data_IF_096070480605
#
_entry.id   IF_096070480605
#
_cell.length_a   1.000
_cell.length_b   1.000
_cell.length_c   1.000
_cell.angle_alpha   90.00
_cell.angle_beta   90.00
_cell.angle_gamma   90.00
#
_symmetry.space_group_name_H-M   'P 1'
#
loop_
_entity.id
_entity.type
_entity.pdbx_description
1 polymer ?
#
# COMPACT_ATOMS: atom_id res chain seq x y z
N UNK A 1 -48.27 42.03 -3.39
CA UNK A 1 -47.08 42.31 -3.51
C UNK A 1 -46.62 41.53 -2.02
N UNK A 2 -46.42 40.29 -2.09
CA UNK A 2 -46.15 39.42 -1.26
C UNK A 2 -44.43 39.02 -1.72
N UNK A 3 -43.38 39.65 -0.56
CA UNK A 3 -42.60 39.37 -0.37
C UNK A 3 -41.81 38.03 -0.43
N UNK A 4 -41.67 37.18 -1.00
CA UNK A 4 -40.68 35.84 -0.50
C UNK A 4 -39.83 36.07 -0.19
N UNK A 5 -39.47 35.59 1.12
CA UNK A 5 -38.22 34.84 1.49
C UNK A 5 -37.78 33.51 1.48
N UNK A 6 -36.73 33.39 0.37
CA UNK A 6 -36.19 32.10 0.23
C UNK A 6 -35.53 32.21 1.34
N UNK A 7 -35.98 31.06 1.79
CA UNK A 7 -34.96 30.62 3.11
C UNK A 7 -33.46 29.73 2.30
N UNK A 8 -32.34 29.94 1.41
CA UNK A 8 -31.55 29.01 1.73
C UNK A 8 -30.92 28.31 2.69
N UNK A 9 -31.22 27.27 3.22
CA UNK A 9 -30.78 26.33 4.08
C UNK A 9 -29.71 26.19 3.35
N UNK A 10 -28.18 27.08 3.77
CA UNK A 10 -26.79 26.56 4.14
C UNK A 10 -26.78 25.48 4.82
N UNK A 11 -26.98 24.16 4.51
CA UNK A 11 -25.79 23.29 4.95
C UNK A 11 -24.70 23.90 5.21
N UNK A 12 -24.50 23.79 6.51
CA UNK A 12 -22.62 24.11 6.69
C UNK A 12 -22.52 22.67 6.80
N UNK A 13 -21.26 22.46 5.86
CA UNK A 13 -20.84 21.37 5.50
C UNK A 13 -19.74 20.99 7.05
N UNK A 14 -19.62 20.12 7.87
CA UNK A 14 -19.06 19.88 8.67
C UNK A 14 -17.44 19.82 8.29
N UNK A 15 -17.29 21.01 8.84
CA UNK A 15 -15.72 21.77 9.03
C UNK A 15 -14.61 20.20 8.61
N UNK A 16 -14.40 19.25 7.79
CA UNK A 16 -13.77 18.40 7.96
C UNK A 16 -12.17 18.55 7.94
N UNK A 17 -11.28 18.25 9.25
CA UNK A 17 -9.81 18.90 9.11
C UNK A 17 -9.34 19.76 9.85
N UNK A 18 -9.13 19.44 10.89
CA UNK A 18 -8.37 20.65 12.21
C UNK A 18 -6.87 20.45 11.91
N UNK A 19 -6.00 19.06 11.52
CA UNK A 19 -4.93 18.98 10.94
C UNK A 19 -4.68 18.33 10.13
N UNK A 20 -3.53 18.08 9.65
CA UNK A 20 -2.68 18.16 8.67
C UNK A 20 -1.81 16.94 8.93
N UNK A 21 -1.68 15.99 8.07
CA UNK A 21 -0.87 14.81 8.71
C UNK A 21 0.55 15.48 8.87
N UNK A 22 1.40 14.33 9.50
CA UNK A 22 2.57 14.37 10.36
C UNK A 22 3.97 14.02 9.50
N UNK A 23 5.06 14.62 9.49
CA UNK A 23 5.98 13.18 9.15
C UNK A 23 6.39 13.17 10.89
N UNK A 24 6.48 11.70 10.97
CA UNK A 24 6.90 10.97 12.19
C UNK A 24 8.45 10.85 11.88
N UNK A 25 9.42 11.49 13.03
CA UNK A 25 10.75 11.22 13.27
C UNK A 25 10.85 9.43 13.94
N UNK A 26 10.83 8.30 13.34
CA UNK A 26 11.36 7.67 14.38
C UNK A 26 12.79 7.23 13.82
N UNK A 27 13.25 5.83 14.63
CA UNK A 27 14.53 5.54 14.63
C UNK A 27 14.24 4.50 12.83
N UNK A 28 12.88 4.37 12.68
CA UNK A 28 13.29 3.67 11.24
C UNK A 28 13.00 4.51 10.21
N UNK A 29 12.42 6.16 10.22
CA UNK A 29 12.96 7.47 9.71
C UNK A 29 14.09 7.78 9.47
N UNK A 30 14.43 8.05 10.98
CA UNK A 30 16.00 8.82 10.97
C UNK A 30 17.05 8.22 10.38
N UNK A 31 17.35 6.58 9.97
CA UNK A 31 18.40 6.43 9.50
C UNK A 31 18.02 6.04 7.74
N UNK A 32 17.18 5.75 7.07
CA UNK A 32 16.60 5.26 5.99
C UNK A 32 17.40 4.14 5.23
N UNK A 33 17.89 4.31 3.81
CA UNK A 33 18.54 3.56 3.21
C UNK A 33 19.30 4.02 1.83
N UNK A 34 20.29 3.45 1.36
CA UNK A 34 21.03 4.39 0.51
C UNK A 34 20.85 4.34 -0.94
N UNK A 35 19.46 3.63 -1.70
CA UNK A 35 18.81 3.57 -2.48
C UNK A 35 17.72 3.23 -2.56
N UNK A 36 16.77 2.86 -3.55
CA UNK A 36 15.06 2.95 -3.96
C UNK A 36 15.02 1.95 -3.08
N UNK A 37 13.90 2.08 -2.48
CA UNK A 37 12.99 1.19 -1.61
C UNK A 37 12.11 0.73 -3.25
N UNK A 38 11.56 -0.75 -3.01
CA UNK A 38 10.72 -0.90 -4.41
C UNK A 38 9.34 -1.77 -4.40
N UNK A 39 9.08 -2.50 -2.43
CA UNK A 39 8.24 -3.09 -2.24
C UNK A 39 8.38 -2.92 -0.78
N UNK A 40 7.06 -2.94 -0.35
CA UNK A 40 7.34 -3.03 1.38
C UNK A 40 5.77 -4.34 1.83
N UNK A 41 6.31 -5.18 2.57
CA UNK A 41 4.88 -5.89 3.30
C UNK A 41 5.20 -5.65 4.95
N UNK A 42 4.08 -6.38 5.66
CA UNK A 42 4.14 -6.64 6.86
C UNK A 42 4.57 -8.22 7.12
N UNK A 43 5.53 -8.37 8.08
CA UNK A 43 5.70 -9.93 8.09
C UNK A 43 5.85 -10.21 9.55
N UNK A 44 5.73 -11.47 10.07
CA UNK A 44 5.74 -11.85 11.59
C UNK A 44 6.83 -13.09 11.29
N UNK A 45 8.24 -12.51 12.43
CA UNK A 45 9.03 -13.33 11.94
C UNK A 45 8.96 -14.58 12.74
N UNK A 46 7.98 -14.85 13.82
CA UNK A 46 7.98 -16.52 14.50
C UNK A 46 6.34 -16.59 14.72
N UNK A 47 5.43 -16.45 13.86
CA UNK A 47 4.30 -16.60 13.41
C UNK A 47 3.53 -16.54 14.66
N UNK A 48 3.32 -17.39 15.46
CA UNK A 48 2.74 -17.26 16.49
C UNK A 48 2.88 -17.22 18.20
N UNK A 49 3.67 -16.81 17.58
CA UNK A 49 4.99 -16.60 18.91
C UNK A 49 4.80 -14.90 19.36
N UNK A 50 5.72 -14.28 20.23
CA UNK A 50 5.10 -13.35 21.06
C UNK A 50 5.98 -11.87 19.79
N UNK A 51 6.60 -12.11 18.93
CA UNK A 51 7.14 -10.90 17.90
C UNK A 51 5.76 -10.57 16.75
N UNK A 52 5.51 -9.33 16.79
CA UNK A 52 4.56 -8.55 15.85
C UNK A 52 4.61 -8.53 14.76
N UNK A 53 4.12 -8.30 13.94
CA UNK A 53 4.17 -8.01 12.37
C UNK A 53 5.28 -6.58 12.07
N UNK A 54 6.07 -7.02 11.47
CA UNK A 54 7.19 -6.24 11.51
C UNK A 54 7.55 -5.55 9.84
N UNK A 55 7.72 -4.36 9.52
CA UNK A 55 8.04 -4.51 8.02
C UNK A 55 8.95 -4.70 7.47
N UNK A 56 9.20 -5.34 6.42
CA UNK A 56 9.85 -5.83 5.63
C UNK A 56 10.02 -4.61 4.28
N UNK A 57 11.28 -4.28 3.84
CA UNK A 57 11.80 -3.68 2.53
C UNK A 57 12.24 -4.43 1.66
N UNK A 58 11.94 -3.91 0.38
CA UNK A 58 13.03 -4.43 -0.51
C UNK A 58 13.39 -3.49 -1.53
N UNK A 59 14.67 -3.75 -2.65
CA UNK A 59 15.40 -2.44 -3.07
C UNK A 59 16.23 -3.16 -3.60
N UNK A 60 17.03 -2.04 -4.50
CA UNK A 60 18.47 -1.84 -4.56
C UNK A 60 19.01 -0.97 -3.67
N UNK A 61 18.99 -1.01 -2.37
CA UNK A 61 19.88 -0.69 -1.38
C UNK A 61 21.07 -1.78 -0.84
N UNK A 62 21.78 -1.19 -0.35
CA UNK A 62 22.92 -2.11 -0.16
C UNK A 62 23.23 -1.34 1.27
N UNK A 63 23.01 -0.67 1.98
CA UNK A 63 23.21 -0.27 3.25
C UNK A 63 22.27 0.65 4.11
N UNK A 64 21.93 0.42 5.05
CA UNK A 64 21.20 1.45 6.02
C UNK A 64 22.01 1.95 6.78
N UNK A 65 22.52 3.35 7.11
CA UNK A 65 23.26 3.97 7.60
C UNK A 65 25.08 3.08 7.25
N UNK A 66 25.66 3.00 7.82
CA UNK A 66 27.01 2.27 7.72
C UNK A 66 26.76 0.49 8.09
N UNK A 67 25.64 0.02 8.23
CA UNK A 67 25.55 -1.62 8.29
C UNK A 67 24.85 -2.20 6.72
N UNK A 68 25.65 -2.99 6.08
CA UNK A 68 24.72 -3.88 4.87
C UNK A 68 23.73 -4.14 5.05
N UNK A 69 22.23 -4.02 4.43
CA UNK A 69 20.96 -4.44 4.59
C UNK A 69 20.74 -5.32 2.80
N UNK A 70 21.52 -4.91 2.03
CA UNK A 70 21.83 -6.62 0.75
C UNK A 70 20.46 -5.96 0.11
N UNK A 71 19.48 -5.66 0.05
CA UNK A 71 18.49 -5.50 -0.64
C UNK A 71 17.44 -6.12 -0.28
N UNK A 72 17.00 -6.07 0.99
CA UNK A 72 15.89 -7.14 1.67
C UNK A 72 16.37 -6.30 3.53
N UNK A 73 15.75 -5.66 3.98
CA UNK A 73 15.92 -5.06 5.34
C UNK A 73 14.41 -5.41 6.17
N UNK A 74 15.02 -5.93 7.47
CA UNK A 74 13.46 -5.73 8.28
C UNK A 74 13.77 -5.28 9.54
N UNK A 75 12.44 -4.51 9.75
CA UNK A 75 12.64 -3.82 10.80
C UNK A 75 12.44 -4.79 12.68
N UNK A 76 13.11 -4.56 13.26
CA UNK A 76 13.93 -5.41 14.66
C UNK A 76 13.26 -4.96 15.70
N UNK A 77 12.56 -3.16 15.90
CA UNK A 77 12.07 -2.65 16.86
C UNK A 77 12.93 -1.12 17.20
N UNK A 78 14.25 -1.60 16.52
CA UNK A 78 15.41 -0.71 16.60
C UNK A 78 16.38 -0.10 15.89
N UNK A 79 16.02 -1.02 14.83
CA UNK A 79 16.83 -1.07 13.78
C UNK A 79 16.59 -1.57 12.30
N UNK A 80 16.52 -1.21 11.02
CA UNK A 80 16.83 -1.92 9.86
C UNK A 80 17.85 -3.31 9.89
N UNK A 81 17.45 -4.69 9.98
CA UNK A 81 18.04 -6.17 9.95
C UNK A 81 18.67 -6.88 8.31
N UNK A 82 19.20 -6.75 8.05
CA UNK A 82 19.57 -7.76 6.76
C UNK A 82 18.79 -8.74 7.07
N UNK A 83 18.34 -9.59 6.25
CA UNK A 83 17.61 -10.58 6.21
C UNK A 83 18.01 -11.45 5.31
N UNK A 84 18.60 -12.66 6.24
CA UNK A 84 19.56 -13.80 5.50
C UNK A 84 20.45 -13.35 4.78
N UNK A 85 21.46 -13.70 3.91
CA UNK A 85 21.98 -13.37 3.10
C UNK A 85 22.05 -11.97 2.23
N UNK A 86 20.73 -12.28 2.08
CA UNK A 86 20.37 -10.52 1.13
C UNK A 86 20.22 -11.20 -0.56
N UNK A 87 20.49 -10.16 -1.30
CA UNK A 87 20.52 -10.71 -2.90
C UNK A 87 21.77 -9.75 -3.71
N UNK A 88 22.04 -10.23 -4.83
CA UNK A 88 23.11 -10.17 -5.62
C UNK A 88 22.79 -8.97 -6.64
N UNK A 89 21.42 -8.67 -7.07
CA UNK A 89 21.03 -7.35 -7.79
C UNK A 89 19.50 -7.54 -7.35
N UNK A 90 18.99 -6.72 -8.14
CA UNK A 90 17.80 -5.95 -7.33
C UNK A 90 16.08 -6.73 -6.74
N UNK A 91 15.57 -6.14 -6.00
CA UNK A 91 14.68 -7.15 -5.61
C UNK A 91 13.84 -6.01 -5.80
N UNK A 92 12.76 -6.30 -6.28
CA UNK A 92 11.25 -5.43 -7.01
C UNK A 92 10.43 -5.73 -5.87
N UNK A 93 10.12 -6.53 -5.53
CA UNK A 93 8.45 -6.76 -4.70
C UNK A 93 8.76 -8.02 -3.76
N UNK A 94 8.01 -7.89 -2.33
CA UNK A 94 7.77 -8.64 -1.60
C UNK A 94 5.84 -8.74 -1.74
N UNK A 95 6.32 -10.61 -0.65
CA UNK A 95 4.70 -10.95 -0.98
C UNK A 95 4.66 -11.51 0.60
N UNK A 96 3.91 -11.33 1.14
CA UNK A 96 3.54 -11.88 2.53
C UNK A 96 2.59 -13.16 2.66
N UNK A 97 2.24 -14.04 2.41
CA UNK A 97 1.36 -15.50 2.35
C UNK A 97 -0.27 -15.02 3.63
N UNK A 98 -1.25 -15.22 3.10
CA UNK A 98 -2.18 -15.72 4.48
C UNK A 98 -1.52 -16.78 5.45
N UNK A 99 -0.49 -17.96 5.07
CA UNK A 99 0.32 -18.72 5.59
C UNK A 99 1.74 -17.85 6.61
N UNK A 100 1.67 -16.79 6.31
CA UNK A 100 3.29 -15.76 6.95
C UNK A 100 4.76 -16.39 6.28
N UNK A 101 3.84 -16.92 5.25
CA UNK A 101 5.15 -17.36 4.35
C UNK A 101 5.81 -15.90 3.63
N UNK A 102 7.01 -15.53 3.36
CA UNK A 102 7.99 -14.65 3.33
C UNK A 102 8.45 -14.71 1.79
N UNK A 103 7.85 -14.17 0.32
CA UNK A 103 8.62 -14.21 -0.67
C UNK A 103 9.12 -12.83 -1.64
N UNK A 104 9.84 -12.69 -2.34
CA UNK A 104 10.41 -11.81 -3.18
C UNK A 104 11.37 -12.47 -4.32
N UNK A 105 10.00 -11.28 -5.04
CA UNK A 105 10.85 -11.31 -6.48
C UNK A 105 11.43 -10.48 -6.99
N UNK A 106 12.25 -10.46 -8.11
CA UNK A 106 13.30 -9.10 -8.52
C UNK A 106 14.15 -9.64 -9.87
N UNK A 107 14.98 -9.24 -9.80
CA UNK A 107 16.37 -9.51 -10.87
C UNK A 107 17.41 -10.36 -10.44
N UNK A 108 17.56 -10.70 -9.39
CA UNK A 108 18.28 -11.48 -8.54
C UNK A 108 18.64 -12.50 -9.16
N UNK A 109 19.78 -13.48 -9.23
CA UNK A 109 20.03 -14.74 -9.63
C UNK A 109 20.91 -15.22 -7.92
N UNK A 110 21.63 -15.07 -7.20
CA UNK A 110 21.74 -15.45 -5.71
C UNK A 110 20.84 -14.66 -4.69
N UNK A 111 21.33 -15.50 -3.86
CA UNK A 111 21.45 -15.45 -2.20
C UNK A 111 22.80 -15.91 -1.67
N UNK A 112 23.64 -15.16 -1.22
CA UNK A 112 24.71 -15.29 -1.11
C UNK A 112 25.32 -16.38 -1.61
N UNK A 113 25.69 -18.04 -1.59
CA UNK A 113 25.98 -18.91 -1.79
C UNK A 113 24.57 -19.59 -3.32
N UNK A 114 23.39 -19.22 -2.65
CA UNK A 114 22.43 -20.07 -3.10
C UNK A 114 21.84 -19.49 -4.27
N UNK A 115 21.82 -19.98 -5.65
CA UNK A 115 21.09 -19.87 -6.52
C UNK A 115 19.59 -19.80 -6.37
N UNK A 116 18.97 -18.57 -6.60
CA UNK A 116 17.55 -18.27 -6.15
C UNK A 116 16.88 -17.51 -7.45
N UNK A 117 17.20 -17.47 -8.56
CA UNK A 117 16.73 -17.54 -10.03
C UNK A 117 15.14 -16.56 -10.44
N UNK A 118 15.51 -15.20 -9.33
CA UNK A 118 15.03 -14.40 -9.62
C UNK A 118 13.25 -14.38 -8.59
N UNK A 119 13.35 -15.03 -8.40
CA UNK A 119 12.08 -15.54 -7.00
C UNK A 119 12.45 -16.24 -5.79
N UNK A 120 12.61 -16.05 -4.34
CA UNK A 120 12.74 -16.17 -3.61
C UNK A 120 11.91 -16.49 -2.64
N UNK A 121 11.98 -17.87 -1.48
CA UNK A 121 11.40 -17.66 -0.63
C UNK A 121 12.10 -17.66 0.91
N UNK A 122 11.55 -16.97 2.29
CA UNK A 122 12.29 -17.32 3.14
C UNK A 122 11.97 -18.70 3.54
N UNK A 123 13.27 -18.96 4.75
CA UNK A 123 12.95 -20.18 5.14
C UNK A 123 12.53 -20.03 6.69
N UNK A 124 13.19 -19.04 7.39
CA UNK A 124 13.49 -18.18 8.56
C UNK A 124 14.82 -17.71 9.08
N UNK A 125 15.84 -18.66 7.70
CA UNK A 125 17.10 -18.15 8.36
C UNK A 125 18.26 -17.74 6.61
N UNK A 126 16.90 -18.64 5.72
CA UNK A 126 17.78 -18.37 4.27
C UNK A 126 16.99 -17.90 3.33
N UNK A 127 17.55 -17.32 2.47
CA UNK A 127 16.76 -17.49 0.97
C UNK A 127 16.94 -18.65 0.21
N UNK A 128 15.36 -19.19 0.01
CA UNK A 128 15.45 -20.93 -1.17
C UNK A 128 14.77 -20.36 -2.27
N UNK A 129 15.35 -21.04 -2.85
CA UNK A 129 14.66 -21.18 -4.86
C UNK A 129 13.01 -21.60 -4.26
N UNK A 130 12.54 -20.94 -5.38
CA UNK A 130 11.22 -21.45 -5.64
C UNK A 130 11.02 -22.28 -6.81
N UNK A 131 11.42 -23.57 -6.62
CA UNK A 131 11.66 -24.25 -7.88
C UNK A 131 12.79 -24.28 -8.88
N UNK A 132 12.58 -23.91 -10.25
CA UNK A 132 13.81 -23.06 -11.07
C UNK A 132 13.83 -21.93 -10.84
N UNK A 133 12.89 -21.22 -10.34
CA UNK A 133 12.68 -19.55 -10.70
C UNK A 133 12.70 -19.59 -11.81
N UNK A 134 12.62 -18.05 -12.45
CA UNK A 134 12.17 -17.54 -13.62
C UNK A 134 13.50 -17.15 -14.59
N UNK A 135 13.04 -16.77 -15.60
CA UNK A 135 13.86 -16.44 -16.83
C UNK A 135 14.58 -14.71 -17.01
N UNK A 136 13.64 -13.87 -16.20
CA UNK A 136 13.47 -12.21 -16.46
C UNK A 136 12.76 -11.83 -15.18
N UNK A 137 12.71 -10.75 -15.40
CA UNK A 137 12.26 -9.97 -13.93
C UNK A 137 10.82 -10.65 -13.49
N UNK A 138 10.94 -11.10 -12.72
CA UNK A 138 9.30 -10.80 -11.52
C UNK A 138 9.34 -9.30 -10.80
N UNK A 139 8.17 -8.78 -11.25
CA UNK A 139 7.51 -7.51 -11.19
C UNK A 139 6.45 -7.49 -9.85
N UNK A 140 6.10 -9.04 -10.18
CA UNK A 140 4.46 -8.70 -8.45
C UNK A 140 4.40 -10.07 -8.29
N UNK A 141 4.27 -10.58 -6.81
CA UNK A 141 3.96 -12.16 -6.23
C UNK A 141 2.47 -11.28 -5.41
N UNK A 142 1.89 -12.81 -6.09
CA UNK A 142 0.67 -12.51 -4.92
C UNK A 142 0.44 -14.12 -4.26
N UNK A 143 -0.72 -14.39 -3.50
CA UNK A 143 -0.81 -15.42 -3.22
C UNK A 143 -2.40 -15.76 -2.96
N UNK A 144 -3.33 -16.77 -3.28
CA UNK A 144 -4.73 -17.56 -3.50
C UNK A 144 -4.62 -17.69 -2.09
N UNK A 145 -6.04 -18.14 -1.00
CA UNK A 145 -6.41 -18.56 0.02
C UNK A 145 -6.23 -19.73 0.21
N UNK A 146 -5.96 -20.99 -0.56
CA UNK A 146 -5.56 -22.03 -0.90
C UNK A 146 -3.89 -22.23 -0.70
N UNK A 147 -3.08 -21.05 -1.16
CA UNK A 147 -1.64 -21.16 -1.27
C UNK A 147 -1.04 -21.59 -2.34
N UNK A 148 -2.02 -21.12 -3.01
CA UNK A 148 -1.28 -21.28 -4.94
C UNK A 148 -0.27 -19.56 -4.70
N UNK A 149 0.55 -19.45 -5.30
CA UNK A 149 1.75 -18.77 -5.27
C UNK A 149 1.36 -18.31 -6.94
N UNK A 150 1.28 -17.09 -7.28
CA UNK A 150 1.08 -16.51 -8.90
C UNK A 150 2.44 -15.46 -8.95
N UNK A 151 3.18 -15.04 -9.52
CA UNK A 151 4.73 -14.27 -9.96
C UNK A 151 4.16 -13.58 -11.15
N UNK A 152 4.36 -12.13 -11.63
CA UNK A 152 3.99 -11.69 -12.71
C UNK A 152 5.14 -10.81 -13.00
N UNK A 153 5.31 -10.58 -14.25
CA UNK A 153 6.76 -9.56 -14.65
C UNK A 153 6.66 -9.53 -15.97
N UNK A 154 8.80 -9.88 -16.29
CA UNK A 154 8.41 -9.71 -17.74
C UNK A 154 9.53 -10.81 -18.00
N UNK A 155 9.20 -12.23 -17.40
CA UNK A 155 9.80 -13.14 -17.60
C UNK A 155 9.06 -13.70 -18.81
N UNK A 156 9.78 -14.56 -19.67
CA UNK A 156 8.75 -15.59 -20.36
C UNK A 156 9.05 -17.34 -20.57
N UNK A 157 9.52 -17.38 -19.13
CA UNK A 157 9.67 -18.71 -18.71
C UNK A 157 9.83 -18.93 -17.10
N UNK A 158 8.74 -19.92 -16.70
CA UNK A 158 8.83 -20.23 -15.13
C UNK A 158 8.93 -21.35 -14.89
N UNK A 159 10.23 -22.23 -14.84
CA UNK A 159 10.63 -23.69 -14.88
C UNK A 159 9.60 -24.10 -16.43
N UNK A 160 9.15 -25.21 -16.25
CA UNK A 160 8.75 -26.03 -17.68
C UNK A 160 7.39 -24.92 -18.40
N UNK A 161 6.86 -23.55 -17.41
CA UNK A 161 5.66 -22.77 -17.80
C UNK A 161 6.67 -21.93 -18.93
N UNK A 162 6.30 -22.15 -20.35
CA UNK A 162 6.72 -21.51 -21.13
C UNK A 162 5.64 -20.15 -21.91
N UNK A 163 6.68 -19.03 -22.64
CA UNK A 163 5.56 -18.06 -23.15
C UNK A 163 4.68 -17.11 -22.11
N UNK A 164 4.52 -17.36 -21.08
CA UNK A 164 4.28 -17.10 -20.07
C UNK A 164 4.52 -15.67 -18.92
N UNK A 165 3.58 -14.46 -19.10
CA UNK A 165 4.83 -13.61 -18.14
C UNK A 165 3.88 -13.72 -16.84
N UNK A 166 2.51 -14.54 -16.74
CA UNK A 166 2.40 -15.25 -15.53
C UNK A 166 2.35 -16.59 -15.09
N UNK A 167 2.52 -16.66 -14.13
CA UNK A 167 3.22 -18.08 -13.84
C UNK A 167 2.49 -18.93 -12.41
N UNK A 168 1.85 -19.67 -12.05
CA UNK A 168 1.17 -20.37 -10.98
C UNK A 168 2.11 -21.24 -10.35
N UNK A 169 2.36 -21.17 -9.45
CA UNK A 169 3.34 -22.35 -8.33
C UNK A 169 2.61 -22.99 -7.85
N UNK A 170 2.33 -24.49 -7.82
CA UNK A 170 1.40 -25.47 -7.11
C UNK A 170 2.55 -26.51 -7.13
N UNK A 171 2.32 -27.18 -5.81
CA UNK A 171 2.92 -28.81 -5.72
C UNK A 171 4.58 -28.55 -5.61
N UNK A 172 5.27 -27.49 -5.71
CA UNK A 172 6.74 -27.00 -6.04
C UNK A 172 6.93 -27.43 -7.47
N UNK A 173 6.09 -27.14 -8.39
CA UNK A 173 6.26 -27.01 -9.96
C UNK A 173 5.37 -25.62 -10.50
N UNK A 174 5.78 -24.78 -11.70
CA UNK A 174 5.45 -24.00 -12.14
C UNK A 174 4.77 -24.26 -13.47
N UNK A 175 3.36 -23.71 -13.40
CA UNK A 175 2.32 -23.93 -14.01
C UNK A 175 2.02 -22.70 -15.28
N UNK A 176 1.53 -22.86 -16.45
CA UNK A 176 0.79 -21.50 -17.14
C UNK A 176 -0.80 -21.24 -16.73
N UNK A 177 -1.19 -20.60 -15.65
CA UNK A 177 -2.55 -20.85 -15.10
C UNK A 177 -3.47 -20.60 -16.59
N UNK A 178 -4.38 -21.82 -16.29
CA UNK A 178 -5.44 -22.20 -17.52
C UNK A 178 -4.89 -22.45 -18.63
N UNK A 179 -3.25 -23.03 -18.95
CA UNK A 179 -2.93 -23.13 -19.78
C UNK A 179 -2.58 -21.94 -21.16
N UNK A 180 -2.93 -20.73 -20.70
CA UNK A 180 -3.25 -19.85 -21.24
C UNK A 180 -2.16 -18.42 -20.83
N UNK A 181 -1.32 -18.26 -21.91
CA UNK A 181 -0.28 -17.46 -21.95
C UNK A 181 -0.82 -15.96 -22.16
N UNK A 182 -0.04 -15.37 -21.39
CA UNK A 182 -0.13 -13.05 -21.29
C UNK A 182 0.66 -12.85 -23.06
N UNK A 183 0.75 -12.34 -23.54
CA UNK A 183 1.83 -11.84 -24.64
C UNK A 183 2.45 -10.72 -24.69
N UNK A 184 1.67 -10.00 -23.30
CA UNK A 184 3.08 -8.80 -22.71
C UNK A 184 3.11 -8.94 -21.28
N UNK A 185 3.84 -7.91 -20.45
CA UNK A 185 3.96 -7.56 -19.45
C UNK A 185 3.29 -7.63 -18.12
N UNK A 186 3.95 -8.26 -17.05
CA UNK A 186 2.76 -8.19 -15.84
C UNK A 186 3.27 -7.10 -15.05
N UNK A 187 2.40 -6.03 -14.35
CA UNK A 187 3.32 -4.93 -13.82
C UNK A 187 3.18 -5.51 -11.91
N UNK A 188 1.41 -6.21 -11.88
CA UNK A 188 1.09 -6.14 -10.77
C UNK A 188 -0.20 -6.84 -10.71
N UNK A 189 -0.10 -8.41 -9.83
CA UNK A 189 -1.08 -9.25 -9.45
C UNK A 189 -1.61 -8.96 -7.84
N UNK A 190 -2.81 -8.76 -7.87
CA UNK A 190 -3.55 -9.00 -6.62
C UNK A 190 -5.22 -9.92 -6.29
N UNK A 191 -4.94 -10.97 -5.44
CA UNK A 191 -6.20 -12.16 -5.37
C UNK A 191 -7.16 -11.46 -4.43
N UNK A 192 -8.13 -11.94 -4.27
CA UNK A 192 -9.28 -11.94 -3.70
C UNK A 192 -9.56 -12.96 -2.69
N UNK A 193 -10.54 -12.68 -1.77
CA UNK A 193 -10.67 -13.45 -0.62
C UNK A 193 -11.23 -14.94 -1.50
N UNK A 194 -11.75 -14.80 -2.67
CA UNK A 194 -12.31 -15.96 -3.25
C UNK A 194 -11.63 -16.68 -4.27
N UNK A 195 -10.48 -16.24 -4.15
CA UNK A 195 -9.52 -16.96 -4.80
C UNK A 195 -9.25 -16.36 -6.65
N UNK A 196 -10.06 -15.62 -6.68
CA UNK A 196 -9.87 -14.66 -7.92
C UNK A 196 -8.38 -13.90 -7.95
N UNK A 197 -7.66 -14.17 -8.75
CA UNK A 197 -6.12 -13.39 -9.39
C UNK A 197 -6.95 -12.55 -10.37
N UNK A 198 -6.19 -10.95 -10.50
CA UNK A 198 -6.21 -10.15 -10.79
C UNK A 198 -5.09 -9.95 -11.32
N UNK A 199 -5.06 -9.39 -12.80
CA UNK A 199 -3.54 -9.00 -13.31
C UNK A 199 -3.86 -7.55 -14.17
N UNK A 200 -2.94 -6.76 -13.52
CA UNK A 200 -2.30 -5.52 -14.34
C UNK A 200 -1.35 -5.35 -15.17
N UNK A 201 -1.07 -4.78 -16.45
CA UNK A 201 -0.34 -5.33 -16.72
C UNK A 201 0.14 -4.37 -18.60
N UNK A 202 0.69 -4.60 -19.28
CA UNK A 202 0.52 -3.81 -20.33
C UNK A 202 0.01 -5.12 -21.69
N UNK A 203 -0.37 -6.10 -21.69
CA UNK A 203 -0.95 -6.92 -22.82
C UNK A 203 -2.42 -6.89 -23.07
N UNK A 204 -2.34 -7.46 -24.46
CA UNK A 204 -3.69 -7.13 -25.34
C UNK A 204 -4.30 -8.34 -25.17
N UNK A 205 -3.37 -9.26 -24.65
CA UNK A 205 -4.10 -10.98 -24.57
C UNK A 205 -4.14 -11.63 -23.64
N UNK A 206 -4.90 -12.33 -22.91
CA UNK A 206 -4.44 -13.00 -22.23
C UNK A 206 -5.18 -14.95 -22.22
N UNK A 207 -4.34 -15.45 -23.04
CA UNK A 207 -4.90 -16.71 -23.54
C UNK A 207 -5.31 -16.58 -25.19
N UNK A 208 -6.66 -17.09 -25.07
CA UNK A 208 -7.46 -16.60 -26.08
C UNK A 208 -8.65 -15.24 -25.88
N UNK A 209 -8.40 -14.74 -24.83
CA UNK A 209 -9.44 -13.80 -24.40
C UNK A 209 -8.54 -12.80 -24.22
N UNK A 210 -9.19 -11.83 -25.29
CA UNK A 210 -8.69 -10.58 -25.62
C UNK A 210 -9.10 -9.78 -24.16
N UNK A 211 -8.39 -9.59 -23.18
CA UNK A 211 -8.45 -8.77 -22.23
C UNK A 211 -7.13 -7.62 -22.40
N UNK A 212 -7.51 -6.33 -21.94
CA UNK A 212 -6.89 -5.26 -22.64
C UNK A 212 -6.04 -4.94 -21.22
N UNK A 213 -4.87 -4.77 -21.00
CA UNK A 213 -4.21 -4.38 -19.71
C UNK A 213 -4.31 -4.82 -18.30
N UNK A 214 -5.87 -5.50 -18.20
CA UNK A 214 -6.31 -5.92 -17.05
C UNK A 214 -7.19 -7.37 -17.50
N UNK A 215 -6.90 -8.21 -16.66
CA UNK A 215 -7.54 -9.23 -16.47
C UNK A 215 -7.80 -10.59 -15.27
N UNK A 216 -8.93 -11.34 -14.92
CA UNK A 216 -8.99 -11.82 -13.73
C UNK A 216 -8.89 -13.54 -14.15
N UNK A 217 -8.12 -14.30 -13.40
CA UNK A 217 -8.39 -15.65 -13.56
C UNK A 217 -8.96 -16.40 -12.00
N UNK A 218 -10.00 -17.08 -12.74
CA UNK A 218 -10.78 -18.09 -11.50
C UNK A 218 -10.31 -19.11 -11.05
N UNK A 219 -9.64 -19.36 -11.44
CA UNK A 219 -8.65 -20.74 -11.20
C UNK A 219 -9.15 -21.84 -12.04
N UNK A 220 -9.67 -21.43 -13.48
CA UNK A 220 -9.90 -22.16 -14.68
C UNK A 220 -9.45 -21.19 -16.16
N UNK A 221 -9.79 -20.39 -16.13
CA UNK A 221 -9.86 -19.34 -16.95
C UNK A 221 -9.80 -18.11 -17.10
N UNK A 222 -9.04 -17.26 -17.74
CA UNK A 222 -9.19 -15.88 -17.74
C UNK A 222 -10.17 -15.17 -18.57
N UNK A 223 -10.74 -13.91 -18.13
CA UNK A 223 -11.90 -12.84 -18.39
C UNK A 223 -11.61 -11.58 -18.07
N UNK A 224 -12.39 -11.29 -18.68
CA UNK A 224 -11.89 -9.14 -18.59
C UNK A 224 -13.16 -8.95 -16.90
N UNK A 225 -12.26 -7.87 -16.64
CA UNK A 225 -12.68 -7.08 -15.46
C UNK A 225 -13.71 -6.12 -15.54
N UNK A 226 -14.72 -5.98 -16.09
CA UNK A 226 -16.15 -5.15 -15.70
C UNK A 226 -16.01 -4.53 -16.98
N UNK A 227 -15.39 -5.34 -18.06
CA UNK A 227 -15.26 -4.93 -19.34
C UNK A 227 -13.84 -5.15 -20.35
N UNK A 228 -13.53 -4.30 -21.10
CA UNK A 228 -12.29 -3.64 -21.96
C UNK A 228 -11.50 -2.81 -21.66
N UNK A 229 -10.38 -2.22 -21.47
CA UNK A 229 -9.48 -1.66 -20.85
C UNK A 229 -9.15 -1.09 -22.44
N UNK A 230 -9.59 -0.27 -23.76
CA UNK A 230 -9.19 0.17 -25.28
C UNK A 230 -8.34 0.75 -25.33
N UNK A 231 -8.47 2.16 -24.25
CA UNK A 231 -7.72 3.31 -24.38
C UNK A 231 -6.28 3.76 -24.37
N UNK A 232 -6.00 2.58 -23.14
CA UNK A 232 -5.23 2.56 -22.24
C UNK A 232 -3.64 1.91 -22.83
N UNK A 233 -2.14 2.38 -22.29
CA UNK A 233 -1.08 1.42 -22.89
C UNK A 233 -1.01 0.66 -21.37
N UNK A 234 -1.07 0.61 -20.64
CA UNK A 234 -0.74 -0.23 -18.86
C UNK A 234 -1.74 0.26 -17.91
N UNK A 235 -1.80 -1.21 -17.24
CA UNK A 235 -2.46 -0.88 -15.87
C UNK A 235 -1.24 -1.33 -14.70
N UNK A 236 -0.44 0.05 -13.96
CA UNK A 236 0.20 -0.11 -13.54
C UNK A 236 -0.02 -1.16 -11.84
N UNK A 237 -1.16 -0.81 -11.40
CA UNK A 237 -1.23 -1.13 -10.09
C UNK A 237 -2.87 -1.77 -9.94
N UNK A 238 -3.29 -2.62 -9.26
CA UNK A 238 -4.55 -3.30 -9.04
C UNK A 238 -4.46 -3.79 -7.56
N UNK A 239 -5.40 -2.50 -6.39
CA UNK A 239 -5.29 -2.61 -5.11
C UNK A 239 -6.61 -2.78 -5.13
N UNK A 240 -6.99 -3.82 -4.00
CA UNK A 240 -8.48 -4.57 -3.56
C UNK A 240 -8.93 -3.96 -2.34
N UNK A 241 -9.55 -3.40 -2.00
CA UNK A 241 -10.61 -2.30 -1.31
C UNK A 241 -11.24 -3.38 0.19
N UNK A 242 -11.14 -3.05 1.67
CA UNK A 242 -11.39 -3.82 2.35
C UNK A 242 -13.00 -4.53 2.28
N UNK A 243 -13.79 -3.55 1.56
CA UNK A 243 -15.20 -3.72 0.94
C UNK A 243 -15.36 -4.32 -0.16
N UNK A 244 -14.01 -5.06 -0.72
CA UNK A 244 -13.84 -5.73 -2.12
C UNK A 244 -13.98 -4.58 -3.26
N UNK A 245 -14.10 -3.62 -3.61
CA UNK A 245 -13.68 -2.58 -4.88
C UNK A 245 -12.32 -2.84 -4.85
N UNK A 246 -12.42 -2.90 -6.28
CA UNK A 246 -11.10 -2.98 -7.23
C UNK A 246 -10.69 -1.67 -7.45
N UNK A 247 -9.39 -0.91 -7.07
CA UNK A 247 -8.64 0.21 -7.71
C UNK A 247 -8.03 0.05 -8.60
N UNK A 248 -7.47 0.51 -9.40
CA UNK A 248 -6.59 0.57 -10.51
C UNK A 248 -6.20 1.89 -10.87
N UNK A 249 -4.62 1.84 -11.19
CA UNK A 249 -4.21 2.90 -11.68
C UNK A 249 -3.45 2.36 -13.27
N UNK A 250 -2.75 3.14 -13.64
CA UNK A 250 -2.62 3.14 -15.14
C UNK A 250 -2.51 3.97 -15.98
N UNK A 251 -2.15 3.91 -17.35
CA UNK A 251 -1.88 5.14 -18.41
C UNK A 251 -2.96 4.59 -19.13
N UNK A 252 -4.57 5.48 -19.05
CA UNK A 252 -5.54 5.46 -19.24
C UNK A 252 -6.39 6.60 -19.34
N UNK A 253 -7.29 6.88 -20.49
CA UNK A 253 -8.56 8.03 -19.98
C UNK A 253 -9.95 7.30 -20.10
N UNK A 254 -10.02 6.16 -20.28
CA UNK A 254 -11.29 5.71 -20.03
C UNK A 254 -11.09 4.12 -19.65
N UNK A 255 -12.20 3.19 -18.66
CA UNK A 255 -12.36 2.19 -18.81
C UNK A 255 -13.56 1.98 -19.07
N UNK A 256 -13.68 0.80 -20.47
CA UNK A 256 -15.39 0.31 -20.47
C UNK A 256 -15.99 1.75 -21.14
N UNK A 257 -15.91 2.31 -21.61
CA UNK A 257 -16.51 3.90 -22.50
C UNK A 257 -16.62 4.64 -20.94
N UNK A 258 -16.23 4.43 -19.78
CA UNK A 258 -16.43 5.37 -18.43
C UNK A 258 -14.97 6.21 -18.22
N UNK A 259 -15.27 7.76 -18.81
CA UNK A 259 -14.13 8.60 -18.48
C UNK A 259 -13.44 8.84 -17.37
N UNK A 260 -12.29 7.80 -17.17
CA UNK A 260 -11.95 7.84 -15.70
C UNK A 260 -9.90 7.94 -16.20
N UNK A 261 -9.39 9.46 -15.93
CA UNK A 261 -8.02 9.43 -16.25
C UNK A 261 -7.35 8.32 -15.51
N UNK A 262 -6.24 7.68 -15.66
CA UNK A 262 -4.88 7.12 -14.97
C UNK A 262 -5.54 6.62 -13.52
N UNK A 263 -7.21 6.80 -13.29
CA UNK A 263 -7.60 5.66 -11.80
C UNK A 263 -8.72 5.67 -11.80
N UNK A 264 -9.46 4.19 -11.59
CA UNK A 264 -10.53 3.62 -11.54
C UNK A 264 -10.73 3.01 -10.82
N UNK A 265 -12.40 3.02 -10.39
CA UNK A 265 -12.83 2.33 -9.34
C UNK A 265 -13.64 1.36 -9.78
N UNK A 266 -13.57 0.15 -9.59
CA UNK A 266 -15.08 -1.14 -9.78
C UNK A 266 -15.50 -1.76 -8.46
N UNK A 267 -17.31 -1.54 -8.64
CA UNK A 267 -17.53 -1.68 -7.21
C UNK A 267 -18.07 -3.31 -7.52
N UNK A 268 -17.46 -3.94 -8.42
CA UNK A 268 -17.99 -5.67 -8.55
C UNK A 268 -19.14 -5.59 -9.98
N UNK A 269 -19.71 -4.32 -10.27
CA UNK A 269 -21.00 -3.70 -11.47
C UNK A 269 -20.16 -3.31 -11.76
N UNK A 270 -20.08 -1.81 -12.05
CA UNK A 270 -19.20 -0.57 -12.86
C UNK A 270 -18.21 -0.14 -12.64
N UNK A 271 -17.46 0.71 -13.39
CA UNK A 271 -16.19 1.10 -13.36
C UNK A 271 -17.06 3.04 -12.67
N UNK A 272 -16.52 3.68 -11.92
CA UNK A 272 -16.42 4.76 -11.17
C UNK A 272 -15.30 5.67 -11.80
N UNK A 273 -15.27 6.87 -11.99
CA UNK A 273 -13.96 7.67 -12.04
C UNK A 273 -13.80 8.30 -10.92
N UNK A 274 -12.83 8.34 -10.49
CA UNK A 274 -12.11 8.93 -8.66
C UNK A 274 -11.61 10.50 -8.96
N UNK A 275 -12.67 11.05 -9.18
CA UNK A 275 -13.03 12.56 -9.97
C UNK A 275 -12.92 12.93 -10.35
N UNK A 276 -10.95 14.06 -11.03
CA UNK A 276 -10.91 14.03 -12.42
C UNK A 276 -9.51 13.26 -12.88
N UNK A 277 -9.06 12.25 -12.01
CA UNK A 277 -8.29 11.50 -11.86
C UNK A 277 -6.83 11.91 -12.00
N UNK A 278 -5.33 11.57 -12.24
CA UNK A 278 -4.18 11.65 -12.48
C UNK A 278 -3.74 12.72 -13.50
N UNK A 279 -2.92 13.27 -13.67
CA UNK A 279 -1.79 13.63 -14.74
C UNK A 279 -0.31 12.46 -14.79
N UNK A 280 -0.29 11.97 -13.71
CA UNK A 280 0.78 11.03 -13.50
C UNK A 280 -0.15 9.80 -13.14
N UNK A 281 0.34 8.61 -13.11
CA UNK A 281 0.46 7.10 -12.95
C UNK A 281 0.75 6.81 -11.04
N UNK A 282 -0.25 6.43 -10.18
CA UNK A 282 -0.50 6.43 -8.88
C UNK A 282 0.25 5.28 -8.90
N UNK A 283 1.48 5.11 -8.08
CA UNK A 283 2.67 3.85 -7.64
C UNK A 283 2.07 2.80 -7.14
N UNK A 284 1.82 2.98 -6.21
CA UNK A 284 0.69 1.71 -4.93
C UNK A 284 -0.43 3.03 -4.74
N UNK A 285 -1.40 2.20 -3.71
CA UNK A 285 -2.25 2.75 -2.75
C UNK A 285 -1.90 1.84 -1.25
N UNK A 286 -2.47 2.69 -0.19
CA UNK A 286 -2.60 1.59 0.94
C UNK A 286 -3.98 2.09 1.83
N UNK A 287 -5.01 1.34 2.54
CA UNK A 287 -5.88 1.83 3.13
C UNK A 287 -5.72 2.00 4.70
N UNK A 288 -5.53 3.26 5.20
CA UNK A 288 -5.58 3.06 7.39
C UNK A 288 -7.34 3.56 7.46
N UNK A 289 -7.42 2.81 8.56
CA UNK A 289 -8.98 2.98 8.73
C UNK A 289 -10.04 3.24 7.81
N UNK A 290 -10.01 2.22 7.06
CA UNK A 290 -11.49 3.12 5.72
C UNK A 290 -10.74 4.18 5.00
N UNK A 291 -9.73 4.61 4.98
CA UNK A 291 -9.03 5.30 4.17
C UNK A 291 -8.26 5.26 3.21
N UNK A 292 -8.04 5.75 1.73
CA UNK A 292 -7.91 5.24 0.60
C UNK A 292 -6.35 6.77 0.78
N UNK A 293 -5.26 6.12 0.63
CA UNK A 293 -4.24 7.02 0.12
C UNK A 293 -3.52 6.30 -1.53
N UNK A 294 -3.00 7.03 -2.15
CA UNK A 294 -2.36 6.72 -2.97
C UNK A 294 -0.76 8.03 -3.10
N UNK A 295 0.06 6.56 -3.84
CA UNK A 295 1.77 7.36 -3.52
C UNK A 295 1.96 7.72 -5.37
N UNK A 296 2.85 8.83 -5.47
CA UNK A 296 2.82 9.62 -6.70
C UNK A 296 2.33 9.58 -7.76
N UNK A 297 0.76 9.77 -7.16
CA UNK A 297 -0.27 10.46 -8.61
C UNK A 297 0.02 12.07 -8.53
N UNK A 298 -0.30 12.88 -9.48
CA UNK A 298 -0.99 13.78 -9.56
C UNK A 298 -2.01 13.97 -9.54
N UNK A 299 -2.59 14.55 -8.78
CA UNK A 299 -3.73 15.04 -8.95
C UNK A 299 -4.31 16.06 -10.50
N UNK A 300 -5.46 15.96 -11.31
CA UNK A 300 -5.10 16.75 -12.54
C UNK A 300 -5.74 18.58 -12.38
N UNK A 301 -4.47 19.03 -12.77
CA UNK A 301 -4.53 20.45 -12.71
C UNK A 301 -3.86 20.57 -11.80
N UNK A 302 -3.07 20.31 -10.97
CA UNK A 302 -2.10 20.58 -9.64
C UNK A 302 -0.51 20.61 -10.25
N UNK A 303 0.29 21.27 -9.99
CA UNK A 303 1.76 21.72 -9.95
C UNK A 303 2.53 20.79 -9.02
N UNK A 304 2.24 20.37 -8.26
CA UNK A 304 2.62 19.06 -7.04
C UNK A 304 3.77 17.36 -7.83
N UNK A 305 4.73 17.42 -8.11
CA UNK A 305 5.20 16.22 -8.46
C UNK A 305 6.21 15.28 -7.32
N UNK A 306 5.12 14.22 -6.64
CA UNK A 306 5.62 13.28 -6.31
C UNK A 306 5.11 13.77 -4.77
N UNK A 307 3.97 12.99 -4.26
CA UNK A 307 2.72 13.10 -3.28
C UNK A 307 2.60 11.95 -2.69
N UNK A 308 2.02 11.94 -1.39
CA UNK A 308 1.25 11.46 -0.84
C UNK A 308 -0.52 11.81 -1.16
N UNK A 309 -1.27 11.26 -1.68
CA UNK A 309 -2.97 11.82 -1.96
C UNK A 309 -3.80 10.74 -0.94
N UNK A 310 -4.35 11.71 -0.23
CA UNK A 310 -5.57 11.28 0.61
C UNK A 310 -7.12 11.13 -0.26
N UNK A 311 -7.67 10.19 -0.31
CA UNK A 311 -9.21 10.35 -1.01
C UNK A 311 -10.36 10.67 -0.03
N UNK A 312 -10.81 11.69 -0.06
CA UNK A 312 -11.91 12.17 0.62
C UNK A 312 -13.62 11.98 -0.06
N UNK A 313 -13.78 11.08 -0.50
CA UNK A 313 -15.02 10.70 -0.84
C UNK A 313 -15.42 11.06 -2.42
N UNK A 314 -15.12 12.48 -2.91
CA UNK A 314 -14.84 13.21 -3.75
C UNK A 314 -13.98 13.89 -4.40
N UNK A 315 -12.69 13.80 -3.97
CA UNK A 315 -11.34 14.51 -4.34
C UNK A 315 -10.17 14.01 -4.33
N UNK A 316 -9.04 14.26 -4.59
CA UNK A 316 -7.74 13.60 -4.19
C UNK A 316 -7.27 15.03 -3.42
N UNK A 317 -7.02 14.95 -2.02
CA UNK A 317 -6.08 16.02 -1.52
C UNK A 317 -4.61 15.40 -1.44
N UNK A 318 -3.64 16.58 -1.35
CA UNK A 318 -2.09 16.36 -0.79
C UNK A 318 -2.23 16.43 0.05
N UNK A 319 -1.81 15.42 0.86
CA UNK A 319 -1.31 15.46 1.75
C UNK A 319 0.30 15.11 2.80
N UNK A 320 1.06 15.01 1.88
CA UNK A 320 2.64 15.02 1.94
C UNK A 320 2.98 14.86 0.99
N UNK A 321 4.50 15.64 0.27
CA UNK A 321 5.09 15.84 -0.37
C UNK A 321 6.65 15.12 -0.66
N UNK A 322 7.39 14.67 -1.20
CA UNK A 322 8.31 14.38 -1.26
C UNK A 322 9.07 15.30 -2.70
N UNK A 323 10.58 15.10 -2.54
CA UNK A 323 11.46 15.71 -3.58
C UNK A 323 12.19 14.96 -4.55
N UNK A 324 11.53 13.31 -4.50
CA UNK A 324 11.77 12.45 -5.66
C UNK A 324 10.24 11.33 -5.56
N UNK A 325 10.92 10.59 -6.08
CA UNK A 325 9.80 9.40 -6.31
C UNK A 325 9.41 8.53 -5.09
N UNK A 326 7.96 8.34 -4.85
CA UNK A 326 7.63 7.40 -3.97
C UNK A 326 7.09 6.18 -4.90
N UNK A 327 7.78 4.99 -4.21
CA UNK A 327 7.28 4.18 -5.44
C UNK A 327 6.36 3.13 -4.05
N UNK A 328 6.39 3.23 -3.04
CA UNK A 328 5.64 2.05 -2.05
C UNK A 328 5.15 2.56 -1.18
N UNK A 329 3.64 2.26 -0.13
CA UNK A 329 3.13 2.85 0.82
C UNK A 329 2.62 1.35 1.74
N UNK A 330 2.82 1.26 2.74
CA UNK A 330 2.65 0.33 3.67
C UNK A 330 2.02 0.56 4.95
N UNK A 331 0.56 0.51 5.22
CA UNK A 331 -0.28 0.75 5.88
C UNK A 331 0.42 -0.42 7.48
N UNK A 332 1.06 0.42 8.51
CA UNK A 332 1.49 0.18 9.67
C UNK A 332 -0.01 -0.20 10.94
N UNK A 333 0.69 -1.07 11.71
CA UNK A 333 -0.43 -1.82 12.43
C UNK A 333 -0.98 -0.30 13.74
N UNK A 334 -0.04 0.63 13.15
CA UNK A 334 -0.30 1.77 14.31
C UNK A 334 -1.09 2.66 13.63
N UNK A 335 -1.64 2.09 12.71
CA UNK A 335 -2.44 4.05 11.88
C UNK A 335 -1.07 4.83 10.82
N UNK A 336 -0.35 4.41 11.48
CA UNK A 336 0.70 4.85 9.91
C UNK A 336 1.07 4.42 8.78
N UNK A 337 1.74 5.37 7.83
CA UNK A 337 2.37 4.87 6.73
C UNK A 337 3.68 4.79 6.68
N UNK A 338 4.57 3.66 6.23
CA UNK A 338 5.61 3.66 5.72
C UNK A 338 5.63 4.35 4.39
N UNK A 339 6.56 5.28 3.91
CA UNK A 339 6.85 5.82 2.89
C UNK A 339 7.99 5.41 2.10
N UNK A 340 7.89 4.47 1.51
CA UNK A 340 9.26 3.60 0.14
C UNK A 340 9.83 4.36 -0.68
N UNK A 341 10.66 4.72 -1.19
CA UNK A 341 11.24 5.34 -2.62
C UNK A 341 12.12 5.60 -2.86
N UNK A 342 12.45 6.58 -3.87
CA UNK A 342 13.72 7.24 -4.07
C UNK A 342 13.75 9.00 -3.85
N UNK A 343 14.12 9.37 -2.72
CA UNK A 343 13.76 10.57 -1.91
C UNK A 343 14.88 11.16 -0.91
N UNK A 344 15.44 12.43 -0.96
CA UNK A 344 16.47 12.47 0.28
C UNK A 344 15.68 13.51 1.13
N UNK A 345 14.05 14.15 1.01
CA UNK A 345 13.39 14.50 2.05
C UNK A 345 12.19 13.91 1.71
N UNK A 346 11.38 14.12 2.77
CA UNK A 346 9.56 14.27 3.04
C UNK A 346 9.00 15.02 3.98
N UNK A 347 8.29 15.92 3.37
CA UNK A 347 7.86 16.64 3.95
C UNK A 347 8.73 17.93 4.53
N UNK A 348 9.99 17.98 3.60
CA UNK A 348 10.75 19.30 3.78
C UNK A 348 11.30 18.60 4.91
N UNK A 349 11.43 17.70 5.57
CA UNK A 349 12.67 17.58 6.65
C UNK A 349 13.70 16.26 5.72
N UNK A 350 14.59 15.71 6.35
CA UNK A 350 15.36 14.89 5.68
C UNK A 350 15.27 13.37 5.98
N UNK A 351 14.74 12.49 4.79
CA UNK A 351 14.51 11.75 5.14
C UNK A 351 15.17 10.62 4.05
N UNK A 352 15.97 9.72 4.37
CA UNK A 352 16.89 8.75 2.84
C UNK A 352 16.04 7.61 2.85
N UNK A 353 15.06 7.58 1.29
CA UNK A 353 14.60 6.81 0.85
C UNK A 353 13.53 5.90 1.48
N UNK A 354 12.88 5.86 2.63
CA UNK A 354 12.01 6.06 3.83
C UNK A 354 11.55 6.90 4.35
N UNK A 355 10.11 7.35 4.47
CA UNK A 355 9.86 8.16 5.68
C UNK A 355 8.58 7.10 6.42
N UNK A 356 7.98 8.14 7.75
CA UNK A 356 7.19 7.70 8.36
C UNK A 356 5.99 8.90 8.24
N UNK A 357 4.32 8.58 7.77
CA UNK A 357 4.01 9.48 7.57
C UNK A 357 2.53 8.93 8.28
N UNK A 358 2.48 10.22 9.53
CA UNK A 358 0.89 10.04 10.10
C UNK A 358 -0.11 10.22 9.43
N UNK A 359 -1.41 9.98 9.45
CA UNK A 359 -2.58 10.64 8.46
C UNK A 359 -3.27 11.00 9.59
N UNK A 360 -3.79 12.27 9.86
CA UNK A 360 -4.51 12.66 10.75
C UNK A 360 -4.08 13.51 11.48
N UNK A 361 -4.83 14.43 12.68
CA UNK A 361 -3.95 14.58 13.68
C UNK A 361 -2.83 14.09 14.61
N UNK A 362 -1.87 14.32 14.90
CA UNK A 362 -0.68 13.68 16.44
C UNK A 362 -1.50 13.19 17.08
N UNK A 363 -2.75 13.75 17.44
CA UNK A 363 -3.73 13.33 18.49
C UNK A 363 -5.35 13.22 18.25
N UNK A 364 -5.43 12.10 19.09
CA UNK A 364 -6.91 12.33 18.51
C UNK A 364 -7.95 13.37 18.71
N UNK A 365 -9.43 13.12 18.27
CA UNK A 365 -10.23 14.52 18.32
C UNK A 365 -10.33 14.62 19.39
N UNK A 366 -10.45 16.02 19.87
CA UNK A 366 -11.10 17.04 21.06
C UNK A 366 -12.32 16.49 21.31
N UNK A 367 -13.24 16.15 20.21
CA UNK A 367 -14.59 15.27 20.26
C UNK A 367 -14.20 14.04 20.50
N UNK A 368 -14.08 13.69 21.71
CA UNK A 368 -13.55 13.12 22.32
C UNK A 368 -14.68 11.37 22.01
N UNK A 369 -15.91 11.76 22.53
CA UNK A 369 -17.28 10.97 22.34
C UNK A 369 -17.81 10.65 21.07
N UNK A 370 -17.44 11.39 20.03
CA UNK A 370 -18.02 11.74 18.78
C UNK A 370 -19.35 11.65 18.53
N UNK A 371 -19.74 13.05 19.16
CA UNK A 371 -21.23 13.02 18.88
C UNK A 371 -21.88 14.65 17.57
N UNK A 372 -19.95 14.82 18.06
CA UNK A 372 -20.00 16.40 16.44
C UNK A 372 -20.09 16.92 17.37
N UNK A 373 -20.20 17.45 18.54
CA UNK A 373 -20.46 18.44 19.81
C UNK A 373 -18.78 18.55 20.25
N UNK A 374 -18.23 20.01 19.80
CA UNK A 374 -16.86 20.07 20.47
C UNK A 374 -16.26 21.23 20.55
N UNK A 375 -14.97 21.46 21.36
CA UNK A 375 -15.36 20.86 22.60
C UNK A 375 -16.63 21.03 23.43
N UNK A 376 -16.62 20.25 24.26
CA UNK A 376 -17.82 20.61 25.01
C UNK A 376 -17.60 19.47 26.58
N UNK A 377 -18.11 19.79 27.80
CA UNK A 377 -17.73 19.27 29.27
C UNK A 377 -17.82 17.77 28.73
N UNK A 378 -18.62 17.62 28.07
CA UNK A 378 -19.27 16.23 27.94
C UNK A 378 -17.50 15.01 27.72
N UNK A 379 -17.18 15.79 26.77
CA UNK A 379 -15.84 15.23 25.89
C UNK A 379 -15.20 14.99 27.14
N UNK A 380 -14.48 16.24 27.63
CA UNK A 380 -13.58 15.93 28.89
C UNK A 380 -14.42 14.86 30.16
N UNK A 381 -15.33 15.15 30.68
CA UNK A 381 -15.84 13.86 31.14
C UNK A 381 -15.92 12.28 30.62
N UNK A 382 -16.08 11.90 29.43
CA UNK A 382 -15.91 10.82 28.74
C UNK A 382 -14.68 10.31 28.83
N UNK A 383 -13.34 11.50 28.38
CA UNK A 383 -11.99 11.20 28.35
C UNK A 383 -11.27 10.57 29.70
N UNK A 384 -11.89 11.40 30.69
CA UNK A 384 -11.18 10.95 32.54
C UNK A 384 -12.08 9.55 32.37
N UNK A 385 -13.52 9.56 31.99
CA UNK A 385 -14.23 8.01 32.45
C UNK A 385 -13.38 6.77 31.52
N UNK A 386 -13.42 7.10 30.12
CA UNK A 386 -11.88 5.83 29.68
C UNK A 386 -11.05 6.28 29.89
N UNK A 387 -10.33 7.15 30.46
CA UNK A 387 -8.85 7.23 31.36
C UNK A 387 -9.09 5.99 32.92
N UNK A 388 -10.26 6.58 33.24
CA UNK A 388 -10.26 5.84 34.60
C UNK A 388 -10.97 3.91 34.29
N UNK A 389 -10.70 3.83 32.86
CA UNK A 389 -10.94 2.27 33.06
C UNK A 389 -12.54 1.93 32.47
N UNK A 390 -13.25 3.22 32.55
CA UNK A 390 -15.06 2.91 32.06
C UNK A 390 -15.20 2.30 30.31
N UNK A 391 -16.00 2.06 30.08
CA UNK A 391 -16.10 1.77 28.54
C UNK A 391 -17.00 2.66 27.88
N UNK A 392 -16.48 3.01 26.82
CA UNK A 392 -17.21 4.02 25.78
C UNK A 392 -17.41 3.42 24.53
N UNK A 393 -18.65 3.87 23.73
CA UNK A 393 -18.98 2.50 22.70
C UNK A 393 -18.19 3.46 20.96
N UNK A 394 -18.47 4.52 21.53
CA UNK A 394 -18.37 5.68 20.36
C UNK A 394 -17.08 6.36 20.94
N UNK A 395 -16.41 6.23 21.39
CA UNK A 395 -15.17 7.47 22.27
C UNK A 395 -13.81 6.86 21.32
N UNK A 396 -13.35 8.13 21.09
CA UNK A 396 -11.79 7.72 20.93
C UNK A 396 -11.11 6.86 22.01
N UNK A 397 -9.79 6.53 21.53
CA UNK A 397 -9.12 5.58 22.43
C UNK A 397 -8.59 6.80 23.58
N UNK A 398 -7.85 5.95 24.17
CA UNK A 398 -7.06 6.93 25.51
C UNK A 398 -5.68 7.14 25.18
N UNK A 399 -5.32 6.67 23.98
CA UNK A 399 -3.67 7.28 23.38
C UNK A 399 -4.20 8.59 22.90
N UNK A 400 -4.33 9.47 23.52
CA UNK A 400 -4.57 10.67 22.85
C UNK A 400 -3.52 11.17 22.28
N UNK A 401 -2.06 10.73 22.35
CA UNK A 401 -1.30 11.58 21.24
C UNK A 401 -0.76 10.24 20.12
N UNK A 402 -1.29 9.23 20.22
CA UNK A 402 -1.29 8.11 18.94
C UNK A 402 -0.08 7.77 19.07
N UNK A 403 0.89 7.71 20.21
CA UNK A 403 2.20 7.35 20.29
C UNK A 403 1.99 5.64 20.81
N UNK A 404 1.39 5.14 20.89
CA UNK A 404 1.33 3.60 21.36
C UNK A 404 1.57 3.08 22.85
N UNK A 405 2.09 3.96 23.80
CA UNK A 405 2.23 4.41 24.88
C UNK A 405 1.02 4.93 25.69
N UNK A 406 0.31 3.89 26.22
CA UNK A 406 -1.25 4.44 26.90
C UNK A 406 -1.53 3.45 27.92
N UNK A 407 -2.43 4.22 29.24
CA UNK A 407 -2.42 5.56 29.39
C UNK A 407 -0.99 6.13 30.05
N UNK A 408 -0.58 6.80 29.93
CA UNK A 408 0.10 7.96 30.52
C UNK A 408 -0.12 9.58 30.51
N UNK A 409 0.52 10.14 31.20
CA UNK A 409 0.67 11.37 31.71
C UNK A 409 0.49 12.11 30.52
N UNK A 410 0.83 12.06 29.11
CA UNK A 410 1.34 12.45 28.33
C UNK A 410 0.21 12.64 27.34
N UNK A 411 -0.77 11.53 26.86
CA UNK A 411 -1.71 11.37 26.90
C UNK A 411 -2.66 12.72 27.49
N UNK A 412 -2.92 13.04 28.57
CA UNK A 412 -3.97 13.85 29.61
C UNK A 412 -3.36 15.39 29.48
N UNK A 413 -1.34 15.42 29.33
CA UNK A 413 -1.38 16.55 28.80
C UNK A 413 -1.63 16.99 27.57
N UNK A 414 -1.62 16.10 26.37
CA UNK A 414 -1.60 16.65 24.62
C UNK A 414 -3.20 16.58 24.83
N UNK A 415 -4.28 15.92 25.48
CA UNK A 415 -5.77 16.27 25.86
C UNK A 415 -5.81 17.32 26.12
N UNK A 416 -5.30 18.23 27.29
CA UNK A 416 -5.47 19.49 27.96
C UNK A 416 -4.74 20.51 26.93
N UNK A 417 -3.54 20.53 26.25
CA UNK A 417 -3.05 21.28 25.13
C UNK A 417 -3.68 21.41 24.13
N UNK A 418 -4.04 20.20 23.18
CA UNK A 418 -5.48 20.26 22.41
C UNK A 418 -6.80 21.11 22.71
N UNK A 419 -7.34 20.86 23.79
CA UNK A 419 -8.65 22.10 24.10
C UNK A 419 -7.93 22.70 24.58
N UNK A 420 -7.23 23.28 25.32
CA UNK A 420 -6.96 25.00 25.24
C UNK A 420 -6.73 25.62 23.83
N UNK A 421 -6.40 24.77 22.12
CA UNK A 421 -6.15 25.68 21.50
C UNK A 421 -4.34 25.41 21.20
N UNK A 422 -4.09 24.65 21.84
CA UNK A 422 -2.12 24.30 21.60
C UNK A 422 -2.43 23.41 20.36
N UNK A 423 -1.05 22.73 20.13
CA UNK A 423 -0.93 22.22 19.07
C UNK A 423 -0.60 20.68 19.85
N UNK A 424 -0.65 19.60 18.98
CA UNK A 424 -0.92 18.36 19.97
C UNK A 424 0.90 17.62 19.40
N UNK A 425 1.86 17.45 21.13
CA UNK A 425 3.37 17.32 20.68
C UNK A 425 3.63 15.75 19.73
#
# INVERSE_FOLDING_TARGET
MKISVVTSLLLASPVLAQCTGTFVQSPMSAVGVDRRVLGTALWDPDGAGPLTLTPVIVGDFETTGTQPLSRVGMWNGSAWVNLGAGFDTSAQCVHVTGSNQLFVGGTFTTSGATSVSRIARFDGTNWQPLGTGTNSTVFAITSTPNGAIYAGGWFTRAGSAFNSRVAQFVNNQWFVPGGQPSNDWVWDLTSRPNGVVIAGGAFSFMGSTSAFKLAQFNGVNWSTVGGSLTNGLEVYETFLMPNGDLIISGNFTQVNGVNAKNVARFDGTQWHPMAAGFDSNARDFAVIDGVLYAANAVPTGTPFASNVLKWEGGAWNVVATANGTIFELLALPNGDLLVGGQFTQFMGQPAQNIAIFRPGCACDSIDFNRNGVFPEDQDVIDFFNVLAGAACGTCSDIDFNNNSVFPEDQDVIDFFNVLAGGTCQ
#
